data_IF_880944713958
#
_entry.id   IF_880944713958
#
_cell.length_a   1.000
_cell.length_b   1.000
_cell.length_c   1.000
_cell.angle_alpha   90.00
_cell.angle_beta   90.00
_cell.angle_gamma   90.00
#
_symmetry.space_group_name_H-M   'P 1'
#
loop_
_entity.id
_entity.type
_entity.pdbx_description
1 polymer ?
#
# COMPACT_ATOMS: atom_id res chain seq x y z
N UNK A 1 4.29 5.88 -10.37
CA UNK A 1 3.39 6.07 -11.26
C UNK A 1 3.31 5.26 -12.69
N UNK A 2 2.59 4.40 -12.94
CA UNK A 2 2.19 4.16 -14.26
C UNK A 2 1.53 4.53 -15.34
N UNK A 3 1.78 4.57 -16.66
CA UNK A 3 0.80 4.59 -17.25
C UNK A 3 -0.34 3.87 -17.91
N UNK A 4 -1.40 4.11 -18.35
CA UNK A 4 -2.67 3.90 -18.10
C UNK A 4 -2.57 2.42 -19.46
N UNK A 5 -2.84 1.35 -19.38
CA UNK A 5 -3.64 0.11 -20.33
C UNK A 5 -4.37 -0.11 -20.31
N UNK A 6 -4.73 -1.43 -21.78
CA UNK A 6 -5.61 -2.14 -21.95
C UNK A 6 -5.54 -3.22 -20.60
N UNK A 7 -6.92 -3.50 -19.83
CA UNK A 7 -7.03 -4.12 -18.79
C UNK A 7 -6.73 -3.74 -17.56
N UNK A 8 -7.01 -4.80 -16.39
CA UNK A 8 -6.83 -4.19 -14.89
C UNK A 8 -5.34 -3.70 -14.25
N UNK A 9 -4.29 -3.88 -15.12
CA UNK A 9 -2.99 -3.38 -14.81
C UNK A 9 -2.73 -2.02 -14.89
N UNK A 10 -1.21 -1.65 -14.44
CA UNK A 10 -0.90 -0.18 -15.23
C UNK A 10 0.06 -0.74 -16.08
N UNK A 11 0.78 -0.01 -16.62
CA UNK A 11 1.66 -0.07 -17.48
C UNK A 11 2.87 0.31 -17.28
N UNK A 12 4.01 0.96 -18.55
CA UNK A 12 5.22 1.54 -18.40
C UNK A 12 5.11 2.88 -16.83
N UNK A 13 5.93 2.80 -15.93
CA UNK A 13 6.45 3.77 -15.33
C UNK A 13 6.68 5.14 -15.96
N UNK A 14 5.91 5.93 -15.89
CA UNK A 14 5.87 7.76 -15.97
C UNK A 14 7.81 8.14 -15.67
N UNK A 15 8.23 8.85 -16.73
CA UNK A 15 9.42 9.47 -16.24
C UNK A 15 9.22 10.57 -16.77
N UNK A 16 10.50 11.37 -15.92
CA UNK A 16 10.70 13.17 -16.51
C UNK A 16 10.09 13.95 -15.50
N UNK A 17 9.49 14.69 -16.64
CA UNK A 17 8.36 15.60 -16.29
C UNK A 17 6.76 15.37 -16.21
N UNK A 18 6.26 14.29 -16.80
CA UNK A 18 5.09 14.38 -16.19
C UNK A 18 5.32 13.04 -15.28
N UNK A 19 5.75 12.05 -15.25
CA UNK A 19 6.40 11.51 -13.86
C UNK A 19 6.22 12.52 -12.90
N UNK A 20 6.64 13.43 -12.50
CA UNK A 20 6.93 14.86 -11.32
C UNK A 20 5.14 15.30 -11.60
N UNK A 21 4.70 15.73 -12.55
CA UNK A 21 3.49 16.38 -12.85
C UNK A 21 2.21 15.39 -12.10
N UNK A 22 2.54 13.89 -12.40
CA UNK A 22 1.80 12.88 -12.19
C UNK A 22 1.38 12.93 -10.46
N UNK A 23 2.82 13.25 -9.93
CA UNK A 23 3.33 12.88 -8.27
C UNK A 23 2.57 14.26 -7.74
N UNK A 24 3.11 15.53 -8.38
CA UNK A 24 2.19 16.86 -8.20
C UNK A 24 0.76 16.87 -7.95
N UNK A 25 0.25 16.13 -9.47
CA UNK A 25 -1.39 15.97 -8.96
C UNK A 25 -1.96 15.31 -7.58
N UNK A 26 -1.05 14.10 -7.05
CA UNK A 26 -1.46 12.95 -6.58
C UNK A 26 -0.96 13.70 -5.39
N UNK A 27 0.02 14.49 -4.71
CA UNK A 27 -0.01 14.97 -3.84
C UNK A 27 -0.44 16.25 -3.56
N UNK A 28 -1.29 17.02 -4.36
CA UNK A 28 -2.85 18.19 -4.26
C UNK A 28 -4.26 17.52 -4.01
N UNK A 29 -4.15 15.95 -4.16
CA UNK A 29 -5.30 15.16 -3.98
C UNK A 29 -4.95 15.06 -2.18
N UNK A 30 -3.61 14.62 -1.84
CA UNK A 30 -3.15 14.40 -0.62
C UNK A 30 -3.45 15.83 0.71
N UNK A 31 -3.04 16.82 -0.31
CA UNK A 31 -3.64 18.04 0.60
C UNK A 31 -4.60 18.55 0.95
N UNK A 32 -5.47 18.12 -0.16
CA UNK A 32 -6.79 18.27 0.04
C UNK A 32 -7.57 17.37 0.78
N UNK A 33 -7.20 16.03 1.05
CA UNK A 33 -7.85 15.59 1.79
C UNK A 33 -7.48 15.78 3.49
N UNK A 34 -6.21 16.34 3.74
CA UNK A 34 -5.96 17.03 5.02
C UNK A 34 -6.73 18.26 5.24
N UNK A 35 -7.24 19.03 4.23
CA UNK A 35 -8.14 20.12 4.18
C UNK A 35 -9.52 20.01 4.55
N UNK A 36 -10.18 18.65 3.88
CA UNK A 36 -11.29 18.23 4.88
C UNK A 36 -11.17 17.18 5.67
N UNK A 37 -10.16 16.83 6.30
CA UNK A 37 -10.17 16.28 7.37
C UNK A 37 -9.79 17.14 8.64
N UNK A 38 -9.54 18.58 8.79
CA UNK A 38 -9.69 19.32 9.16
C UNK A 38 -10.84 19.95 9.53
N UNK A 39 -11.45 20.47 8.73
CA UNK A 39 -12.76 20.86 8.03
C UNK A 39 -13.45 20.00 9.38
N UNK A 40 -13.70 18.42 9.07
CA UNK A 40 -14.62 17.16 9.32
C UNK A 40 -14.11 17.67 11.14
N UNK A 41 -12.96 18.09 11.42
CA UNK A 41 -12.32 17.96 13.27
C UNK A 41 -12.66 19.11 13.78
N UNK A 42 -12.73 20.24 12.97
CA UNK A 42 -13.29 21.84 13.48
C UNK A 42 -14.90 21.64 13.54
N UNK A 43 -15.83 20.57 13.14
CA UNK A 43 -16.85 20.38 13.04
C UNK A 43 -17.48 19.18 14.25
N UNK A 44 -16.33 19.10 15.17
CA UNK A 44 -16.45 17.79 16.12
C UNK A 44 -17.26 16.47 15.64
N UNK A 45 -16.69 16.56 14.19
CA UNK A 45 -17.22 15.15 13.84
C UNK A 45 -15.93 14.03 14.24
N UNK A 46 -16.85 12.84 14.51
CA UNK A 46 -15.64 11.48 15.29
C UNK A 46 -14.72 11.15 14.17
N UNK A 47 -13.48 10.92 14.21
CA UNK A 47 -12.71 10.89 14.21
C UNK A 47 -12.54 9.51 13.31
N UNK A 48 -13.28 8.60 13.16
CA UNK A 48 -13.73 7.77 12.12
C UNK A 48 -14.19 7.96 10.32
N UNK A 49 -14.40 9.36 10.55
CA UNK A 49 -14.65 9.59 9.14
C UNK A 49 -13.72 10.46 8.93
N UNK A 50 -13.32 11.70 9.35
CA UNK A 50 -11.43 12.19 9.23
C UNK A 50 -10.77 11.30 8.76
N UNK A 51 -10.45 10.24 9.35
CA UNK A 51 -9.87 9.12 8.72
C UNK A 51 -9.65 8.24 7.70
N UNK A 52 -10.84 7.94 7.26
CA UNK A 52 -11.65 7.72 5.75
C UNK A 52 -10.93 8.19 4.81
N UNK A 53 -10.59 9.75 5.01
CA UNK A 53 -10.69 10.96 3.66
C UNK A 53 -8.70 10.23 3.93
N UNK A 54 -8.46 10.45 4.94
CA UNK A 54 -6.88 10.24 5.30
C UNK A 54 -6.01 9.02 4.54
N UNK A 55 -7.01 8.05 4.96
CA UNK A 55 -6.28 6.98 4.78
C UNK A 55 -5.67 6.77 3.35
N UNK A 56 -5.96 6.71 2.39
CA UNK A 56 -5.29 6.69 0.88
C UNK A 56 -3.75 7.41 0.98
N UNK A 57 -3.59 8.36 1.88
CA UNK A 57 -2.13 8.89 1.78
C UNK A 57 -1.65 8.62 3.16
N UNK A 58 -1.89 7.63 4.18
CA UNK A 58 -1.54 7.38 5.49
C UNK A 58 -0.74 6.28 5.34
N UNK A 59 0.56 5.90 6.01
CA UNK A 59 1.26 4.50 6.35
C UNK A 59 0.30 4.53 7.74
N UNK A 60 0.37 3.22 7.25
CA UNK A 60 -0.04 2.47 8.70
C UNK A 60 0.71 1.06 9.05
N UNK A 61 0.75 0.34 10.21
CA UNK A 61 1.51 -0.96 10.43
C UNK A 61 0.55 -1.63 10.63
N UNK A 62 0.84 -2.84 9.86
CA UNK A 62 0.26 -4.09 10.44
C UNK A 62 0.98 -5.16 11.21
N UNK A 63 0.49 -5.99 11.51
CA UNK A 63 0.67 -7.50 11.97
C UNK A 63 -0.11 -8.61 10.99
N UNK A 64 0.77 -8.92 10.54
CA UNK A 64 -0.08 -10.11 9.43
C UNK A 64 0.51 -11.56 10.06
N UNK A 65 -0.49 -12.37 9.65
CA UNK A 65 -0.01 -13.30 10.45
C UNK A 65 -0.89 -14.52 9.15
N UNK A 66 -0.02 -15.67 9.00
CA UNK A 66 -1.41 -16.73 8.38
C UNK A 66 -0.32 -18.03 8.01
N UNK A 67 -1.49 -19.29 8.52
CA UNK A 67 -0.31 -20.93 7.65
C UNK A 67 0.11 -20.49 6.81
N UNK A 68 0.17 -20.14 6.03
CA UNK A 68 0.05 -20.05 4.12
C UNK A 68 0.05 -18.66 3.50
N UNK A 69 1.71 -18.81 2.97
CA UNK A 69 1.87 -17.44 2.15
C UNK A 69 2.10 -17.46 0.71
N UNK A 70 1.64 -18.85 0.24
CA UNK A 70 2.28 -19.22 -1.16
C UNK A 70 1.26 -18.35 -2.37
N UNK A 71 0.02 -18.25 -2.28
CA UNK A 71 -1.19 -17.11 -3.12
C UNK A 71 -0.50 -15.80 -3.25
N UNK A 72 -0.26 -15.64 -1.31
CA UNK A 72 0.32 -14.10 -1.15
C UNK A 72 1.39 -13.64 -2.63
N UNK A 73 2.62 -14.61 -2.17
CA UNK A 73 3.86 -14.61 -3.36
C UNK A 73 3.38 -14.68 -4.63
N UNK A 74 2.31 -15.54 -4.78
CA UNK A 74 2.07 -15.64 -6.27
C UNK A 74 1.77 -14.63 -6.87
N UNK A 75 0.49 -13.64 -5.95
CA UNK A 75 0.27 -12.51 -6.73
C UNK A 75 0.88 -10.91 -6.55
N UNK A 76 1.66 -11.16 -5.58
CA UNK A 76 2.14 -9.94 -5.37
C UNK A 76 3.50 -9.69 -5.44
N UNK A 77 4.59 -10.85 -5.53
CA UNK A 77 5.59 -11.00 -6.01
C UNK A 77 5.49 -11.32 -7.32
N UNK A 78 4.43 -10.48 -8.44
CA UNK A 78 4.42 -10.10 -9.61
C UNK A 78 4.73 -8.81 -10.15
N UNK A 79 4.83 -8.83 -11.60
CA UNK A 79 5.28 -7.47 -12.22
C UNK A 79 3.80 -6.97 -12.37
N UNK A 80 2.40 -7.51 -12.31
CA UNK A 80 1.67 -6.78 -12.72
C UNK A 80 0.99 -6.37 -11.22
N UNK A 81 1.57 -6.64 -10.16
CA UNK A 81 0.89 -6.07 -8.56
C UNK A 81 1.26 -4.87 -8.99
N UNK A 82 0.97 -4.01 -8.44
CA UNK A 82 1.71 -2.44 -7.82
C UNK A 82 2.75 -2.32 -7.18
N UNK A 83 3.37 -1.23 -7.90
CA UNK A 83 4.90 -1.17 -7.15
C UNK A 83 5.30 -1.06 -5.86
N UNK A 84 4.48 -0.43 -5.27
CA UNK A 84 4.61 -0.29 -3.62
C UNK A 84 3.92 -1.53 -2.94
N UNK A 85 3.03 -2.18 -3.11
CA UNK A 85 2.83 -3.72 -2.36
C UNK A 85 3.58 -4.58 -3.02
N UNK A 86 4.35 -4.85 -4.15
CA UNK A 86 5.14 -5.93 -4.67
C UNK A 86 6.65 -5.59 -4.05
N UNK A 87 6.93 -4.30 -3.79
CA UNK A 87 8.52 -4.37 -3.06
C UNK A 87 8.11 -4.85 -1.99
N UNK A 88 7.20 -4.51 -0.80
CA UNK A 88 6.98 -4.90 0.21
C UNK A 88 6.83 -6.02 0.04
N UNK A 89 6.41 -6.89 -0.91
CA UNK A 89 5.62 -8.64 -1.36
C UNK A 89 7.13 -9.69 -1.51
N UNK A 90 8.25 -8.29 -1.91
CA UNK A 90 9.96 -9.27 -2.50
C UNK A 90 10.07 -9.29 -0.85
N UNK A 91 10.26 -8.24 -0.14
CA UNK A 91 11.34 -7.94 1.03
C UNK A 91 10.66 -9.07 2.06
N UNK A 92 9.23 -9.44 1.92
CA UNK A 92 8.91 -10.25 2.46
C UNK A 92 9.12 -11.62 2.47
N UNK A 93 9.46 -12.03 1.34
CA UNK A 93 9.68 -13.35 0.89
C UNK A 93 10.79 -13.72 0.75
N UNK A 94 11.89 -12.69 0.27
CA UNK A 94 13.20 -12.63 0.74
C UNK A 94 13.48 -13.10 2.23
N UNK A 95 12.43 -12.24 3.24
CA UNK A 95 12.46 -12.84 4.88
C UNK A 95 11.76 -14.14 5.12
N UNK A 96 10.75 -14.45 3.94
CA UNK A 96 10.65 -15.86 4.48
C UNK A 96 11.23 -16.61 4.03
N UNK A 97 11.79 -16.84 3.02
CA UNK A 97 13.30 -18.10 2.82
C UNK A 97 14.57 -17.69 3.72
N UNK A 98 14.75 -16.83 4.08
CA UNK A 98 16.02 -16.75 4.85
C UNK A 98 15.22 -17.31 6.48
N UNK A 99 14.00 -16.86 6.87
CA UNK A 99 13.69 -17.11 8.18
C UNK A 99 13.63 -18.82 7.98
N UNK A 100 14.37 -19.37 9.85
CA UNK A 100 13.97 -20.84 10.05
C UNK A 100 12.68 -20.43 11.44
N UNK A 101 11.51 -21.57 11.07
CA UNK A 101 10.59 -21.41 12.21
C UNK A 101 11.32 -22.17 13.19
N UNK A 102 10.76 -21.46 14.23
CA UNK A 102 11.25 -22.27 15.39
C UNK A 102 10.22 -23.37 15.76
N UNK A 103 10.72 -24.21 15.65
CA UNK A 103 9.50 -25.67 16.35
C UNK A 103 9.01 -25.41 18.10
N UNK A 104 7.84 -24.79 18.33
CA UNK A 104 7.22 -24.65 19.33
C UNK A 104 6.66 -25.96 19.64
N UNK A 105 6.44 -26.60 21.05
CA UNK A 105 6.13 -27.84 21.37
C UNK A 105 4.17 -27.22 21.24
N UNK A 106 3.70 -28.03 20.76
CA UNK A 106 2.25 -28.45 21.04
C UNK A 106 1.59 -28.08 22.34
N UNK A 107 1.27 -27.26 22.55
CA UNK A 107 0.74 -26.30 23.73
C UNK A 107 -0.08 -27.52 24.41
N UNK A 108 0.43 -28.52 25.34
CA UNK A 108 -0.33 -28.83 26.54
C UNK A 108 0.56 -28.47 27.61
#
# INVERSE_FOLDING_TARGET
>A
MTRNQKGMQGGEALTGDEGKKALEVWLKGRDRAVETAQELADLEVHKQYANRVLEPYAHISVIVTSSTFSNWFALRVSKMAQPEIQHLAVLMYEAYQLGTPDEVKDGR
#
